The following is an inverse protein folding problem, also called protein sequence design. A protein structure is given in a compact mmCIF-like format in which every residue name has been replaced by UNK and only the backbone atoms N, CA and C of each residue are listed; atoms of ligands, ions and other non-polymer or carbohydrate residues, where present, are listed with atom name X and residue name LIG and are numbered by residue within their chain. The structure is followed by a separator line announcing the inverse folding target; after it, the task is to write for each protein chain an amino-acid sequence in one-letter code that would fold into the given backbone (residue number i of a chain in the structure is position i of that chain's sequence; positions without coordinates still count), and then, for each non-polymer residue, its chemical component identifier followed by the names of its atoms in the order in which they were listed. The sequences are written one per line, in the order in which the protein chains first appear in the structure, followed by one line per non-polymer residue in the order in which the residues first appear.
data_IF_577770523088
#
_entry.id   IF_577770523088
#
_cell.length_a   1.000
_cell.length_b   1.000
_cell.length_c   1.000
_cell.angle_alpha   90.00
_cell.angle_beta   90.00
_cell.angle_gamma   90.00
#
_symmetry.space_group_name_H-M   'P 1'
#
loop_
_entity.id
_entity.type
_entity.pdbx_description
1 polymer ?
#
# COMPACT_ATOMS: atom_id res chain seq x y z
N UNK A 1 9.22 -31.87 -35.42
CA UNK A 1 9.37 -30.82 -35.51
C UNK A 1 10.93 -31.06 -35.77
N UNK A 2 11.19 -30.34 -36.75
CA UNK A 2 13.18 -30.01 -37.18
C UNK A 2 13.24 -29.25 -35.96
N UNK A 3 14.77 -30.18 -35.37
CA UNK A 3 15.98 -29.36 -34.78
C UNK A 3 15.87 -28.06 -35.40
N UNK A 4 16.31 -27.41 -36.56
CA UNK A 4 15.88 -26.43 -37.14
C UNK A 4 14.75 -24.88 -36.23
N UNK A 5 13.12 -25.33 -36.33
CA UNK A 5 12.33 -25.33 -35.66
C UNK A 5 12.59 -24.60 -34.14
N UNK A 6 13.02 -25.65 -33.50
CA UNK A 6 13.54 -25.52 -31.92
C UNK A 6 14.39 -24.03 -31.87
N UNK A 7 15.40 -24.38 -32.75
CA UNK A 7 16.42 -23.41 -32.76
C UNK A 7 15.92 -22.16 -32.99
N UNK A 8 15.27 -21.75 -34.03
CA UNK A 8 14.76 -20.29 -34.72
C UNK A 8 13.66 -19.91 -33.40
N UNK A 9 12.81 -21.14 -32.15
CA UNK A 9 11.89 -20.81 -31.72
C UNK A 9 12.63 -20.41 -30.21
N UNK A 10 13.67 -20.14 -29.93
CA UNK A 10 14.69 -19.92 -29.08
C UNK A 10 14.98 -18.80 -29.09
N UNK A 11 15.69 -18.28 -30.22
CA UNK A 11 16.48 -16.86 -31.32
C UNK A 11 15.50 -16.16 -30.81
N UNK A 12 13.89 -16.34 -31.19
CA UNK A 12 12.92 -15.54 -31.39
C UNK A 12 12.53 -15.23 -30.04
N UNK A 13 12.54 -15.73 -28.88
CA UNK A 13 12.29 -15.57 -27.61
C UNK A 13 13.22 -14.95 -27.07
N UNK A 14 14.57 -15.14 -27.19
CA UNK A 14 15.55 -14.15 -26.72
C UNK A 14 15.26 -13.42 -27.10
N UNK A 15 15.13 -12.51 -28.45
CA UNK A 15 15.11 -11.22 -29.19
C UNK A 15 13.67 -10.47 -28.28
N UNK A 16 13.11 -11.12 -28.32
CA UNK A 16 11.75 -10.61 -27.39
C UNK A 16 11.80 -10.07 -26.52
N UNK A 17 12.59 -10.98 -25.53
CA UNK A 17 13.04 -10.45 -23.95
C UNK A 17 14.02 -9.24 -24.00
N UNK A 18 14.74 -9.25 -24.89
CA UNK A 18 15.96 -8.34 -24.93
C UNK A 18 14.85 -6.61 -25.11
N UNK A 19 13.68 -7.14 -26.24
CA UNK A 19 13.21 -5.94 -27.04
C UNK A 19 12.12 -5.41 -25.86
N UNK A 20 11.62 -6.38 -24.93
CA UNK A 20 10.88 -5.65 -24.13
C UNK A 20 11.56 -4.79 -22.84
N UNK A 21 12.75 -5.38 -22.89
CA UNK A 21 13.62 -4.84 -21.60
C UNK A 21 13.75 -3.72 -21.60
N UNK A 22 14.22 -3.28 -23.23
CA UNK A 22 14.69 -2.09 -23.90
C UNK A 22 13.65 -1.04 -24.04
N UNK A 23 12.12 -1.62 -23.79
CA UNK A 23 11.39 -0.28 -23.94
C UNK A 23 10.50 -0.51 -22.29
N UNK A 24 10.93 -1.07 -21.32
CA UNK A 24 10.21 -1.14 -19.84
C UNK A 24 11.30 0.34 -19.65
N UNK A 25 12.82 0.23 -19.95
CA UNK A 25 13.88 1.45 -19.49
C UNK A 25 13.43 2.38 -20.19
N UNK A 26 13.05 2.49 -21.30
CA UNK A 26 12.25 4.23 -21.49
C UNK A 26 11.19 4.32 -21.03
N UNK A 27 9.95 3.47 -20.48
CA UNK A 27 8.99 3.91 -20.16
C UNK A 27 9.48 4.18 -18.50
N UNK A 28 10.10 3.42 -17.54
CA UNK A 28 10.66 3.94 -16.08
C UNK A 28 11.47 5.21 -16.55
N UNK A 29 12.37 5.59 -17.52
CA UNK A 29 13.11 6.84 -17.53
C UNK A 29 11.79 8.13 -18.03
N UNK A 30 10.84 7.87 -18.20
CA UNK A 30 10.10 8.78 -18.25
C UNK A 30 9.10 8.88 -16.85
N UNK A 31 8.70 7.79 -16.53
CA UNK A 31 8.08 8.46 -15.35
C UNK A 31 8.54 8.59 -13.72
N UNK A 32 10.05 8.26 -14.26
CA UNK A 32 10.65 9.06 -12.70
C UNK A 32 10.95 10.49 -13.03
N UNK A 33 10.95 11.12 -14.38
CA UNK A 33 11.09 12.63 -14.69
C UNK A 33 9.71 13.32 -14.34
N UNK A 34 8.33 12.29 -14.58
CA UNK A 34 7.24 13.30 -14.08
C UNK A 34 7.02 12.87 -12.26
N UNK A 35 7.91 11.88 -11.48
CA UNK A 35 7.88 11.37 -10.28
C UNK A 35 8.65 12.98 -9.43
N UNK A 36 9.76 13.22 -10.45
CA UNK A 36 11.03 14.22 -9.77
C UNK A 36 10.11 15.89 -10.30
N UNK A 37 9.30 15.61 -11.47
CA UNK A 37 8.64 17.09 -11.66
C UNK A 37 7.36 16.66 -11.31
N UNK A 38 6.50 16.09 -9.96
CA UNK A 38 5.49 16.26 -9.56
C UNK A 38 6.00 16.32 -7.69
N UNK A 39 7.61 15.91 -7.46
CA UNK A 39 7.81 16.17 -6.33
C UNK A 39 8.21 18.16 -6.63
N UNK A 40 8.80 18.00 -7.77
CA UNK A 40 9.45 19.61 -7.06
C UNK A 40 8.37 20.68 -7.58
N UNK A 41 7.15 20.26 -8.30
CA UNK A 41 5.73 21.39 -8.00
C UNK A 41 5.48 21.53 -6.82
N UNK A 42 5.23 19.92 -5.89
CA UNK A 42 4.67 20.06 -4.58
C UNK A 42 5.36 20.62 -3.81
N UNK A 43 6.84 20.78 -4.02
CA UNK A 43 7.18 21.79 -2.95
C UNK A 43 7.26 23.17 -2.76
N UNK A 44 6.75 23.55 -4.16
CA UNK A 44 6.15 25.04 -4.14
C UNK A 44 4.83 25.79 -3.51
N UNK A 45 3.91 24.78 -3.26
CA UNK A 45 2.68 25.12 -2.14
C UNK A 45 2.58 24.40 -1.15
N UNK A 46 2.69 25.19 -0.10
CA UNK A 46 1.96 24.94 1.10
C UNK A 46 1.74 26.36 1.84
N UNK A 47 0.89 26.75 2.81
CA UNK A 47 0.24 27.64 1.96
C UNK A 47 0.03 28.91 3.23
N UNK A 48 -0.62 30.09 2.72
CA UNK A 48 -1.25 31.41 3.65
C UNK A 48 -1.94 31.95 2.70
N UNK A 49 -3.56 32.51 3.74
CA UNK A 49 -4.15 32.84 3.64
C UNK A 49 -4.47 34.21 2.85
N UNK A 50 -5.88 34.25 1.85
CA UNK A 50 -6.87 35.55 1.90
C UNK A 50 -6.44 36.26 0.85
N UNK A 51 -7.42 36.28 0.12
CA UNK A 51 -8.07 37.20 -0.55
C UNK A 51 -7.68 38.25 -1.70
N UNK A 52 -8.96 38.57 -2.37
CA UNK A 52 -8.87 40.12 -3.66
C UNK A 52 -8.06 39.61 -5.17
N UNK A 53 -9.29 38.96 -5.76
CA UNK A 53 -9.33 39.59 -7.77
C UNK A 53 -8.13 40.43 -8.35
N UNK A 54 -8.40 40.32 -9.52
CA UNK A 54 -7.08 40.77 -10.38
C UNK A 54 -6.97 41.76 -10.98
N UNK A 55 -5.18 42.10 -11.19
CA UNK A 55 -4.84 43.46 -11.59
C UNK A 55 -3.42 43.26 -12.73
N UNK A 56 -3.13 43.71 -13.73
CA UNK A 56 -2.36 43.48 -14.44
C UNK A 56 -1.18 44.62 -13.95
N UNK A 57 -0.01 44.06 -14.29
CA UNK A 57 0.80 44.78 -15.29
C UNK A 57 2.68 44.59 -14.67
N UNK A 58 3.31 44.60 -15.73
CA UNK A 58 4.64 44.98 -16.41
C UNK A 58 5.83 44.74 -15.29
N UNK A 59 6.91 44.09 -15.82
CA UNK A 59 8.07 44.19 -15.48
C UNK A 59 9.58 43.26 -15.34
N UNK A 60 9.59 42.86 -16.55
CA UNK A 60 10.76 42.19 -16.53
C UNK A 60 12.22 42.62 -15.96
N UNK A 61 13.34 41.65 -15.81
CA UNK A 61 14.74 42.34 -15.52
C UNK A 61 15.26 42.48 -14.30
N UNK A 62 15.50 42.13 -13.23
CA UNK A 62 16.24 41.82 -12.46
C UNK A 62 16.13 41.06 -11.23
N UNK A 63 15.79 39.48 -11.52
CA UNK A 63 15.56 38.64 -10.79
C UNK A 63 16.44 37.26 -10.97
N UNK A 64 16.95 37.27 -11.99
CA UNK A 64 17.79 35.93 -12.69
C UNK A 64 19.35 36.04 -12.22
N UNK A 65 20.03 37.25 -11.39
CA UNK A 65 21.59 36.84 -10.93
C UNK A 65 21.62 36.47 -9.53
N UNK A 66 20.58 36.58 -8.91
CA UNK A 66 20.61 36.00 -7.59
C UNK A 66 20.47 34.37 -7.26
N UNK A 67 19.30 33.84 -8.12
CA UNK A 67 19.12 32.43 -8.40
C UNK A 67 20.27 31.47 -8.77
N UNK A 68 21.04 32.00 -9.48
CA UNK A 68 22.21 31.16 -9.87
C UNK A 68 23.34 30.48 -8.72
N UNK A 69 23.53 31.86 -8.37
CA UNK A 69 24.45 31.55 -7.07
C UNK A 69 24.19 30.88 -5.97
N UNK A 70 22.17 30.38 -5.54
CA UNK A 70 22.06 29.86 -4.73
C UNK A 70 22.11 28.53 -4.91
N UNK A 71 21.62 28.36 -6.01
CA UNK A 71 21.97 26.69 -6.98
C UNK A 71 23.22 26.42 -7.14
N UNK A 72 24.26 26.62 -7.57
CA UNK A 72 25.34 26.11 -7.61
C UNK A 72 25.97 25.73 -5.74
N UNK A 73 25.19 26.18 -4.88
CA UNK A 73 25.83 26.14 -3.26
C UNK A 73 25.02 24.74 -3.11
N UNK A 74 24.04 24.12 -3.70
CA UNK A 74 23.28 23.34 -3.37
C UNK A 74 23.63 21.94 -3.75
N UNK A 75 24.49 22.14 -5.38
CA UNK A 75 25.04 20.81 -5.33
C UNK A 75 26.60 20.38 -5.52
N UNK A 76 27.27 21.03 -4.33
CA UNK A 76 28.42 20.83 -4.26
C UNK A 76 28.69 20.51 -2.72
N UNK A 77 27.52 20.44 -2.18
CA UNK A 77 27.81 19.10 -1.14
C UNK A 77 27.64 18.20 -1.11
N UNK A 78 28.28 16.80 -1.00
CA UNK A 78 27.67 15.46 -1.24
C UNK A 78 26.30 15.44 0.20
N UNK A 79 25.21 15.53 -0.75
CA UNK A 79 23.88 15.02 0.10
C UNK A 79 24.00 13.79 0.70
N UNK A 80 23.63 13.72 2.02
CA UNK A 80 24.56 12.46 2.67
C UNK A 80 23.78 11.61 2.21
N UNK A 81 24.05 10.25 1.46
CA UNK A 81 22.72 9.51 1.21
C UNK A 81 22.21 8.99 2.42
N UNK A 82 22.65 8.53 3.63
CA UNK A 82 22.15 8.27 5.09
C UNK A 82 21.44 9.42 5.20
N UNK A 83 20.83 10.70 5.02
CA UNK A 83 20.10 11.48 5.35
C UNK A 83 18.98 11.21 4.78
N UNK A 84 18.92 10.76 3.08
CA UNK A 84 17.91 10.45 2.34
C UNK A 84 16.92 9.49 2.90
N UNK A 85 18.16 8.46 2.89
CA UNK A 85 17.86 6.88 3.66
C UNK A 85 16.69 7.21 4.88
N UNK A 86 17.38 7.86 6.31
CA UNK A 86 16.48 8.31 7.13
C UNK A 86 15.43 8.39 6.96
N UNK A 87 15.28 9.97 5.81
CA UNK A 87 13.80 10.57 5.90
C UNK A 87 13.02 9.67 5.53
N UNK A 88 13.62 9.06 4.27
CA UNK A 88 12.70 7.82 3.32
C UNK A 88 11.83 6.91 4.71
N UNK A 89 12.90 6.53 5.26
CA UNK A 89 12.63 5.19 6.55
C UNK A 89 11.52 6.07 7.61
N UNK A 90 11.56 7.15 7.90
CA UNK A 90 10.75 8.00 8.54
C UNK A 90 9.63 8.40 8.17
N UNK A 91 9.47 8.50 6.75
CA UNK A 91 8.19 8.71 6.60
C UNK A 91 7.49 7.69 6.12
N UNK A 92 8.08 6.39 5.83
CA UNK A 92 7.85 5.27 5.53
C UNK A 92 7.03 4.67 6.80
N UNK A 93 7.89 4.78 8.22
CA UNK A 93 7.73 4.27 9.38
C UNK A 93 6.42 4.74 9.87
N UNK A 94 6.02 6.16 9.68
CA UNK A 94 4.53 7.23 9.99
C UNK A 94 3.46 6.79 9.20
N UNK A 95 3.93 6.28 7.67
CA UNK A 95 2.80 5.71 7.27
C UNK A 95 1.99 3.94 7.89
N UNK A 96 3.18 3.41 7.99
CA UNK A 96 3.16 1.98 8.64
C UNK A 96 2.07 2.41 9.87
N UNK A 97 2.41 3.01 11.06
CA UNK A 97 1.93 3.29 11.94
C UNK A 97 0.42 3.80 11.92
N UNK A 98 0.22 4.44 10.69
CA UNK A 98 -1.35 5.03 10.40
C UNK A 98 -2.17 3.94 9.77
N UNK A 99 -1.63 2.87 8.68
CA UNK A 99 -2.28 1.39 8.60
C UNK A 99 -2.61 0.82 9.47
N UNK A 100 -1.86 0.77 10.56
CA UNK A 100 -1.83 -0.44 11.78
C UNK A 100 -2.66 0.18 13.01
N UNK A 101 -2.53 1.49 12.80
CA UNK A 101 -3.78 2.43 13.32
C UNK A 101 -4.81 2.02 12.95
N UNK A 102 -5.23 2.05 11.69
CA UNK A 102 -6.40 1.92 11.29
C UNK A 102 -7.18 0.58 11.00
N UNK A 103 -6.16 -0.30 11.14
CA UNK A 103 -6.55 -1.78 11.59
C UNK A 103 -6.87 -2.12 12.76
N UNK A 104 -6.36 -1.32 14.13
CA UNK A 104 -6.47 -1.48 15.36
C UNK A 104 -8.50 -0.76 15.40
N UNK A 105 -8.85 0.43 14.72
CA UNK A 105 -10.39 1.33 14.60
C UNK A 105 -10.62 0.13 13.59
N UNK A 106 -10.63 -0.35 12.70
CA UNK A 106 -11.48 -1.72 12.26
C UNK A 106 -12.06 -2.65 13.26
N UNK A 107 -10.40 -3.11 13.85
CA UNK A 107 -11.38 -4.27 14.90
C UNK A 107 -12.10 -3.64 16.03
N UNK A 108 -12.12 -2.47 16.43
CA UNK A 108 -13.20 -1.84 17.40
C UNK A 108 -14.25 -1.52 16.93
N UNK A 109 -14.37 -1.34 15.03
CA UNK A 109 -15.68 -1.33 14.74
C UNK A 109 -16.05 -3.06 14.51
N UNK A 110 -15.71 -3.95 14.55
CA UNK A 110 -16.21 -4.99 14.37
C UNK A 110 -16.75 -5.55 15.43
N UNK A 111 -16.50 -5.06 16.69
CA UNK A 111 -16.80 -5.39 18.01
C UNK A 111 -18.25 -4.46 18.11
N UNK A 112 -18.09 -3.11 17.67
CA UNK A 112 -19.28 -2.15 17.78
C UNK A 112 -20.79 -3.35 16.64
N UNK A 113 -20.01 -3.56 15.59
CA UNK A 113 -20.99 -5.13 15.08
C UNK A 113 -21.56 -5.84 15.93
N UNK A 114 -20.76 -6.38 16.87
CA UNK A 114 -21.01 -7.28 17.71
C UNK A 114 -22.15 -6.86 18.57
N UNK A 115 -22.15 -5.72 18.82
CA UNK A 115 -23.24 -4.86 19.93
C UNK A 115 -24.30 -4.70 19.74
N UNK A 116 -23.84 -4.18 17.68
CA UNK A 116 -25.42 -4.30 17.08
C UNK A 116 -25.65 -5.57 17.20
N UNK A 117 -25.50 -6.35 16.78
CA UNK A 117 -26.09 -7.83 17.02
C UNK A 117 -26.89 -8.34 17.88
N UNK A 118 -26.39 -7.74 19.42
CA UNK A 118 -26.58 -8.15 20.32
C UNK A 118 -28.30 -7.42 20.82
N UNK A 119 -27.88 -5.84 20.35
CA UNK A 119 -29.16 -5.18 20.50
C UNK A 119 -30.50 -5.85 19.74
N UNK A 120 -30.22 -6.48 18.37
CA UNK A 120 -30.80 -7.21 17.71
C UNK A 120 -31.56 -8.54 18.36
N UNK A 121 -30.77 -9.24 18.45
CA UNK A 121 -31.14 -10.47 19.33
C UNK A 121 -31.93 -10.32 20.52
N UNK A 122 -31.64 -9.10 20.98
CA UNK A 122 -32.78 -8.67 22.43
C UNK A 122 -33.63 -7.94 21.75
N UNK A 123 -34.11 -7.58 20.79
CA UNK A 123 -35.27 -7.06 20.15
C UNK A 123 -35.08 -5.41 20.15
N UNK A 124 -34.20 -5.01 20.38
CA UNK A 124 -33.65 -3.46 20.84
C UNK A 124 -33.48 -2.60 19.05
N UNK A 125 -32.89 -3.71 18.46
CA UNK A 125 -32.47 -3.39 17.21
C UNK A 125 -33.43 -4.66 15.86
N UNK A 126 -34.23 -3.63 14.76
CA UNK A 126 -34.67 -4.04 13.93
C UNK A 126 -33.75 -4.69 12.71
N UNK A 127 -33.64 -5.39 12.05
CA UNK A 127 -33.35 -6.39 11.19
C UNK A 127 -32.57 -5.21 10.03
N UNK A 128 -33.40 -4.40 9.39
CA UNK A 128 -32.76 -3.34 8.56
C UNK A 128 -31.62 -2.85 8.71
N UNK A 129 -32.02 -2.07 10.50
CA UNK A 129 -30.98 -1.23 11.00
C UNK A 129 -29.65 -1.96 11.53
N UNK A 130 -29.18 -3.24 11.31
CA UNK A 130 -28.46 -4.63 12.06
C UNK A 130 -27.87 -4.37 9.81
N UNK A 131 -28.33 -4.78 9.24
CA UNK A 131 -28.24 -5.05 7.66
C UNK A 131 -27.42 -3.62 7.32
N UNK A 132 -28.30 -2.52 7.81
CA UNK A 132 -27.77 -0.87 7.42
C UNK A 132 -26.25 -0.84 7.84
N UNK A 133 -26.03 -1.05 8.85
CA UNK A 133 -24.47 -0.98 10.33
C UNK A 133 -23.63 -2.11 9.45
N UNK A 134 -24.59 -3.23 9.17
CA UNK A 134 -23.43 -4.11 8.72
C UNK A 134 -22.67 -3.88 7.19
N UNK A 135 -23.49 -2.92 6.49
CA UNK A 135 -23.33 -2.67 5.18
C UNK A 135 -22.16 -1.35 5.04
N UNK A 136 -21.86 -0.92 6.63
CA UNK A 136 -21.10 0.58 6.79
C UNK A 136 -19.58 0.07 6.57
N UNK A 137 -19.72 -1.19 7.92
CA UNK A 137 -18.76 -1.62 7.93
C UNK A 137 -18.28 -2.80 6.95
N UNK A 138 -18.68 -3.51 6.07
CA UNK A 138 -18.08 -4.29 4.75
C UNK A 138 -17.66 -2.88 4.10
N UNK A 139 -18.26 -1.71 3.88
CA UNK A 139 -17.50 -0.85 2.90
C UNK A 139 -16.46 0.20 3.38
N UNK A 140 -16.39 -0.07 5.01
CA UNK A 140 -14.87 0.31 6.10
C UNK A 140 -13.91 -0.72 5.64
N UNK A 141 -14.35 -2.02 5.63
CA UNK A 141 -13.39 -3.21 5.62
C UNK A 141 -12.30 -3.14 3.98
N UNK A 142 -13.15 -2.99 2.84
CA UNK A 142 -12.49 -2.96 1.63
C UNK A 142 -12.05 -2.11 1.40
N UNK A 143 -12.50 -0.59 1.90
CA UNK A 143 -11.55 0.25 2.04
C UNK A 143 -10.20 0.04 3.17
N UNK A 144 -10.29 -0.42 4.05
CA UNK A 144 -9.34 -0.75 4.58
C UNK A 144 -8.13 -2.05 4.17
N UNK A 145 -8.67 -2.85 3.13
CA UNK A 145 -7.89 -3.89 2.50
C UNK A 145 -7.60 -3.28 1.22
N UNK A 146 -8.06 -2.18 0.65
CA UNK A 146 -7.22 -1.59 -0.25
C UNK A 146 -5.96 -0.72 0.33
N UNK A 147 -6.20 -0.22 1.41
CA UNK A 147 -4.93 0.69 2.17
C UNK A 147 -3.91 -0.10 2.71
N UNK A 148 -4.14 -1.14 3.40
CA UNK A 148 -3.67 -2.70 3.63
C UNK A 148 -2.48 -3.05 2.51
N UNK A 149 -2.86 -3.55 1.57
CA UNK A 149 -2.02 -4.33 0.44
C UNK A 149 -1.68 -3.10 -0.35
N UNK A 150 -1.85 -1.83 -0.70
CA UNK A 150 -1.11 -0.64 -1.13
C UNK A 150 0.52 -0.61 -0.11
N UNK A 151 0.16 -0.90 1.00
CA UNK A 151 1.64 -0.75 1.95
C UNK A 151 2.01 -2.36 1.46
N UNK A 152 1.19 -2.91 1.61
CA UNK A 152 1.76 -4.79 2.02
C UNK A 152 1.39 -5.04 1.05
N UNK A 153 2.04 -5.28 -0.25
CA UNK A 153 1.41 -6.52 -1.42
C UNK A 153 1.87 -7.31 -0.87
N UNK A 154 0.98 -8.83 -0.63
CA UNK A 154 0.93 -9.78 -0.81
C UNK A 154 0.24 -10.56 -1.05
N UNK A 155 0.12 -11.64 -1.62
CA UNK A 155 -1.34 -12.92 -1.67
C UNK A 155 -1.74 -13.47 -0.66
N UNK A 156 -0.76 -13.89 0.16
CA UNK A 156 -1.56 -14.03 1.63
C UNK A 156 -2.36 -13.54 2.30
N UNK A 157 -1.92 -12.31 2.30
CA UNK A 157 -2.57 -11.38 2.88
C UNK A 157 -3.73 -10.66 2.27
N UNK A 158 -4.12 -10.77 1.10
CA UNK A 158 -4.97 -10.50 0.28
C UNK A 158 -5.98 -11.48 0.38
N UNK A 159 -5.69 -12.63 0.51
CA UNK A 159 -6.79 -14.01 1.03
C UNK A 159 -7.66 -13.79 1.96
N UNK A 160 -5.78 -14.00 2.91
CA UNK A 160 -6.53 -13.75 4.34
C UNK A 160 -7.44 -11.94 4.66
N UNK A 161 -7.34 -11.25 3.89
CA UNK A 161 -8.30 -9.93 4.04
C UNK A 161 -9.96 -10.55 3.38
N UNK A 162 -9.56 -11.02 2.77
CA UNK A 162 -10.98 -11.37 1.47
C UNK A 162 -11.77 -12.71 2.67
N UNK A 163 -11.42 -13.21 3.45
CA UNK A 163 -11.56 -14.68 3.58
C UNK A 163 -12.61 -13.54 5.20
N UNK A 164 -11.58 -12.36 5.84
CA UNK A 164 -11.92 -11.67 6.99
C UNK A 164 -13.57 -11.41 6.23
N UNK A 165 -13.31 -10.42 5.31
CA UNK A 165 -14.70 -9.83 4.76
C UNK A 165 -15.71 -10.79 4.34
N UNK A 166 -15.32 -11.78 4.29
CA UNK A 166 -16.36 -12.99 3.99
C UNK A 166 -16.86 -13.71 5.27
N UNK A 167 -16.41 -13.64 6.31
CA UNK A 167 -16.96 -14.15 7.44
C UNK A 167 -17.66 -12.97 7.83
N UNK A 168 -17.62 -11.69 7.74
CA UNK A 168 -18.18 -10.57 8.32
C UNK A 168 -19.46 -10.42 7.02
N UNK A 169 -19.21 -10.37 5.69
CA UNK A 169 -20.72 -11.20 5.08
C UNK A 169 -21.43 -12.10 5.54
N UNK A 170 -21.39 -12.70 6.23
CA UNK A 170 -22.06 -14.26 6.44
C UNK A 170 -23.12 -13.59 7.71
N UNK A 171 -22.45 -12.67 8.61
CA UNK A 171 -23.43 -12.64 9.10
C UNK A 171 -24.64 -11.49 9.07
N UNK A 172 -24.91 -11.42 7.84
CA UNK A 172 -26.44 -10.64 7.36
C UNK A 172 -27.54 -11.22 7.57
N UNK A 173 -28.65 -10.70 8.22
CA UNK A 173 -29.74 -11.10 8.08
C UNK A 173 -30.44 -11.23 7.13
N UNK A 174 -31.51 -11.92 7.07
CA UNK A 174 -31.55 -13.27 8.29
C UNK A 174 -30.57 -14.45 7.70
N UNK A 175 -29.99 -15.27 8.79
CA UNK A 175 -28.87 -15.86 8.77
C UNK A 175 -29.97 -17.40 8.29
N UNK A 176 -29.57 -18.13 6.76
CA UNK A 176 -30.42 -19.38 6.69
C UNK A 176 -29.07 -20.35 6.92
N UNK A 177 -29.24 -21.29 7.18
CA UNK A 177 -28.65 -22.69 7.28
C UNK A 177 -29.18 -24.00 6.59
N UNK A 178 -28.48 -24.64 5.82
CA UNK A 178 -28.52 -26.02 5.40
C UNK A 178 -28.83 -26.79 6.10
N UNK A 179 -29.96 -27.63 6.54
CA UNK A 179 -30.09 -28.64 7.57
C UNK A 179 -28.85 -29.74 7.08
N UNK A 180 -28.41 -30.55 7.78
CA UNK A 180 -27.76 -32.04 7.40
C UNK A 180 -28.94 -32.89 7.54
N UNK A 181 -28.78 -33.49 5.70
CA UNK A 181 -29.34 -34.91 5.10
C UNK A 181 -30.83 -33.99 4.55
N UNK A 182 -30.86 -33.14 4.66
CA UNK A 182 -32.31 -32.41 3.47
C UNK A 182 -31.80 -31.23 2.68
N UNK A 183 -32.67 -30.74 1.98
CA UNK A 183 -32.35 -30.15 0.68
C UNK A 183 -33.15 -28.52 0.99
N UNK A 184 -33.59 -28.56 2.47
CA UNK A 184 -34.12 -27.85 3.10
C UNK A 184 -33.64 -26.50 3.97
N UNK A 185 -33.28 -25.07 3.50
CA UNK A 185 -33.25 -24.40 4.81
C UNK A 185 -33.72 -23.58 5.73
N UNK A 186 -33.26 -23.29 6.85
CA UNK A 186 -34.59 -23.01 7.91
C UNK A 186 -33.20 -21.90 8.22
N UNK A 187 -34.09 -20.63 8.65
CA UNK A 187 -34.00 -18.97 9.08
C UNK A 187 -33.36 -18.99 10.90
N UNK A 188 -32.32 -18.96 11.29
CA UNK A 188 -31.82 -19.38 13.11
C UNK A 188 -33.23 -18.64 13.32
N UNK A 189 -33.39 -18.93 14.79
CA UNK A 189 -33.83 -17.79 15.51
C UNK A 189 -32.98 -16.35 15.76
N UNK A 190 -33.10 -15.52 16.69
CA UNK A 190 -32.13 -14.66 16.96
C UNK A 190 -30.89 -14.68 18.40
N UNK A 191 -31.62 -15.67 18.60
CA UNK A 191 -30.47 -16.16 19.75
C UNK A 191 -29.20 -17.17 18.95
N UNK A 192 -29.68 -17.78 18.38
CA UNK A 192 -28.80 -18.68 17.00
C UNK A 192 -28.04 -17.90 16.20
N UNK A 193 -28.49 -16.81 15.24
CA UNK A 193 -28.25 -15.90 14.82
C UNK A 193 -26.94 -15.07 15.49
N UNK A 194 -26.52 -14.73 16.89
CA UNK A 194 -26.04 -14.05 17.55
C UNK A 194 -24.77 -14.82 17.80
N UNK A 195 -25.05 -16.27 17.94
CA UNK A 195 -24.12 -17.26 17.94
C UNK A 195 -23.08 -17.09 16.96
N UNK A 196 -23.82 -17.46 15.58
CA UNK A 196 -23.53 -17.80 14.48
C UNK A 196 -22.26 -15.96 14.46
N UNK A 197 -23.46 -15.09 14.68
CA UNK A 197 -22.52 -13.87 14.10
C UNK A 197 -21.11 -13.39 15.40
N UNK A 198 -21.39 -13.80 16.21
CA UNK A 198 -20.35 -14.04 17.03
C UNK A 198 -19.20 -14.70 16.59
N UNK A 199 -19.50 -15.77 15.88
CA UNK A 199 -18.47 -16.84 15.67
C UNK A 199 -17.54 -15.94 14.48
N UNK A 200 -18.13 -15.83 13.49
CA UNK A 200 -17.92 -15.06 12.62
C UNK A 200 -17.09 -13.68 12.29
N UNK A 201 -17.67 -12.74 13.28
CA UNK A 201 -16.63 -11.55 14.11
C UNK A 201 -15.58 -12.11 14.53
N UNK A 202 -15.65 -12.98 15.56
CA UNK A 202 -14.20 -13.41 16.12
C UNK A 202 -13.38 -13.92 14.94
N UNK A 203 -14.06 -14.80 14.18
CA UNK A 203 -13.08 -15.12 13.00
C UNK A 203 -12.46 -14.08 12.53
N UNK A 204 -13.39 -12.75 12.03
CA UNK A 204 -12.79 -11.80 11.61
C UNK A 204 -11.87 -11.06 12.30
N UNK A 205 -11.55 -11.13 13.61
CA UNK A 205 -11.27 -10.24 14.32
C UNK A 205 -9.60 -11.33 14.34
N UNK A 206 -9.65 -12.11 14.50
CA UNK A 206 -8.52 -13.41 14.37
C UNK A 206 -7.79 -13.13 13.27
N UNK A 207 -7.89 -12.49 12.53
CA UNK A 207 -7.03 -12.35 10.85
C UNK A 207 -6.80 -11.42 11.28
N UNK A 208 -7.17 -10.22 11.56
CA UNK A 208 -6.83 -8.81 11.73
C UNK A 208 -5.81 -8.81 13.04
N UNK A 209 -6.06 -9.30 13.89
CA UNK A 209 -5.00 -9.64 15.04
C UNK A 209 -3.59 -10.17 14.75
N UNK A 210 -3.65 -11.35 13.60
CA UNK A 210 -2.42 -12.18 13.27
C UNK A 210 -1.63 -11.06 12.38
N UNK A 211 -2.55 -10.23 11.42
CA UNK A 211 -1.99 -8.92 10.18
C UNK A 211 -1.63 -7.88 11.05
N UNK A 212 -1.91 -7.62 12.76
CA UNK A 212 -1.33 -6.67 13.23
C UNK A 212 -0.38 -7.45 13.70
N UNK A 213 -0.26 -8.19 14.45
CA UNK A 213 1.09 -8.90 15.57
C UNK A 213 2.43 -9.60 13.83
N UNK A 214 1.74 -10.01 13.19
CA UNK A 214 2.66 -9.93 11.70
C UNK A 214 3.55 -8.63 11.23
N UNK A 215 2.90 -7.39 12.17
CA UNK A 215 3.67 -6.13 10.94
C UNK A 215 4.21 -5.37 11.96
N UNK A 216 3.58 -5.85 13.78
CA UNK A 216 3.62 -5.10 14.66
C UNK A 216 4.62 -5.38 15.40
N UNK A 217 5.49 -6.36 15.27
CA UNK A 217 6.37 -7.43 15.87
C UNK A 217 7.81 -7.26 15.15
N UNK A 218 7.65 -6.59 13.75
CA UNK A 218 8.35 -6.36 12.84
C UNK A 218 8.04 -5.03 11.88
N UNK A 219 8.31 -3.94 12.28
CA UNK A 219 7.74 -2.37 11.67
C UNK A 219 9.54 -2.78 10.10
N UNK A 220 10.40 -3.39 10.53
CA UNK A 220 11.44 -3.20 9.79
C UNK A 220 11.57 -4.40 8.71
N UNK A 221 11.41 -3.84 7.08
CA UNK A 221 11.46 -4.49 6.10
C UNK A 221 10.23 -4.89 5.55
N UNK A 222 9.48 -4.09 5.01
CA UNK A 222 9.14 -3.71 3.95
C UNK A 222 9.62 -4.83 2.53
N UNK A 223 8.68 -5.63 1.94
CA UNK A 223 9.75 -6.23 0.75
C UNK A 223 10.02 -5.24 -0.29
N UNK A 224 9.61 -4.09 -0.58
CA UNK A 224 10.46 -2.60 -1.02
C UNK A 224 11.59 -2.36 -0.66
N UNK A 225 11.56 -2.29 0.79
CA UNK A 225 13.12 -2.27 1.81
C UNK A 225 13.79 -3.06 1.26
N UNK A 226 14.03 -4.45 1.45
CA UNK A 226 14.58 -5.47 0.80
C UNK A 226 15.08 -5.46 -0.23
N UNK A 227 14.41 -5.05 -1.10
CA UNK A 227 14.59 -4.55 -2.36
C UNK A 227 15.53 -3.38 -2.59
N UNK A 228 15.00 -2.80 -2.17
CA UNK A 228 15.66 -0.82 -2.31
C UNK A 228 17.14 -1.67 -1.52
N UNK A 229 17.41 -1.29 -0.13
CA UNK A 229 18.72 -2.59 0.00
C UNK A 229 19.35 -2.57 -0.53
N UNK A 230 19.12 -4.38 -1.26
CA UNK A 230 19.53 -5.47 -1.81
C UNK A 230 20.48 -4.30 -3.13
N UNK A 231 19.20 -3.37 -3.81
CA UNK A 231 20.37 -2.11 -4.99
C UNK A 231 20.96 -1.61 -4.71
N UNK A 232 20.78 -0.60 -2.84
CA UNK A 232 21.88 0.12 -2.99
C UNK A 232 22.98 -0.63 -2.72
N UNK A 233 22.97 -2.12 -1.79
CA UNK A 233 23.98 -3.08 -1.66
C UNK A 233 24.68 -2.88 -2.96
N UNK A 234 24.43 -3.70 -4.31
CA UNK A 234 24.67 -3.78 -5.42
C UNK A 234 25.56 -2.52 -6.17
N UNK A 235 24.59 -1.51 -5.81
CA UNK A 235 25.14 -0.31 -6.43
C UNK A 235 26.72 0.22 -5.45
N UNK A 236 26.42 -0.04 -3.93
CA UNK A 236 28.16 0.40 -3.42
C UNK A 236 29.14 -0.62 -3.87
N UNK A 237 28.55 -1.96 -3.80
CA UNK A 237 29.30 -2.88 -4.46
C UNK A 237 29.80 -2.46 -6.13
N UNK A 238 29.15 -1.73 -6.82
CA UNK A 238 29.82 -1.30 -7.98
C UNK A 238 30.38 -0.14 -8.14
N UNK A 239 30.57 1.03 -7.39
CA UNK A 239 31.16 2.01 -6.56
C UNK A 239 32.66 1.75 -6.00
N UNK A 240 32.82 0.90 -5.50
CA UNK A 240 33.86 0.40 -4.77
C UNK A 240 34.77 -0.68 -6.06
N UNK A 241 33.93 -1.56 -7.20
CA UNK A 241 34.45 -1.75 -7.59
C UNK A 241 35.20 -0.86 -8.87
N UNK A 242 34.45 0.33 -9.02
CA UNK A 242 35.07 1.42 -10.19
C UNK A 242 36.29 2.24 -9.28
N UNK A 243 35.67 2.32 -7.80
CA UNK A 243 37.20 3.17 -7.02
C UNK A 243 38.21 2.13 -7.27
N UNK A 244 38.35 1.08 -6.97
CA UNK A 244 39.52 -0.04 -7.15
C UNK A 244 39.95 0.34 -8.18
N UNK A 245 39.34 0.31 -9.31
CA UNK A 245 39.81 0.22 -10.94
C UNK A 245 40.54 1.95 -11.30
N UNK A 246 39.79 2.53 -10.35
CA UNK A 246 40.87 3.89 -10.45
C UNK A 246 42.01 3.86 -10.05
N UNK A 247 41.98 3.76 -8.86
CA UNK A 247 43.29 3.70 -7.89
C UNK A 247 44.04 2.84 -8.88
N UNK A 248 43.93 1.77 -9.69
CA UNK A 248 44.67 0.82 -10.20
C UNK A 248 45.28 1.44 -11.46
N UNK A 249 44.54 2.40 -12.45
CA UNK A 249 44.77 3.31 -13.58
C UNK A 249 45.49 4.71 -13.14
N UNK A 250 45.20 5.03 -11.45
CA UNK A 250 46.41 6.19 -11.09
C UNK A 250 47.35 5.70 -10.93
N UNK A 251 47.74 4.84 -10.62
CA UNK A 251 48.72 3.96 -9.80
C UNK A 251 49.85 2.78 -10.95
N UNK A 252 49.38 3.98 -12.51
CA UNK A 252 50.06 3.30 -13.85
C UNK A 252 50.66 4.97 -14.45
#
# INVERSE_FOLDING_TARGET
MDILTIIVLVVAVVIAVLLSSMLISSMLSKQMRAIQAMIATSTLETPTREVTTPTKSIGSKKAEESFEKERKKVFQGGVNEEEILKKLKQVIDEKVQNVLNEAKRKKERLLMLLDVARGYALGFISEDEYNAFLMKVLAELDEFKRLWLARFPSQSDRDRLNQMISYVARTKLPIEVREKGKERTITLSPDEALIRITSNINSALSILDDLIKKRGENPAVTPLEIQLSQEVEKLRKKVEQLEARLQELEAL
#
